data_IF_582844426699
#
_entry.id   IF_582844426699
#
_cell.length_a   1.000
_cell.length_b   1.000
_cell.length_c   1.000
_cell.angle_alpha   90.00
_cell.angle_beta   90.00
_cell.angle_gamma   90.00
#
_symmetry.space_group_name_H-M   'P 1'
#
loop_
_entity.id
_entity.type
_entity.pdbx_description
1 polymer ?
#
# COMPACT_ATOMS: atom_id res chain seq x y z
N UNK A 1 -20.18 -9.96 31.48
CA UNK A 1 -20.92 -9.83 31.38
C UNK A 1 -21.58 -10.50 32.86
N UNK A 2 -20.34 -10.67 33.81
CA UNK A 2 -21.42 -11.24 35.36
C UNK A 2 -21.48 -9.44 36.21
N UNK A 3 -21.07 -8.42 35.31
CA UNK A 3 -20.87 -7.07 35.78
C UNK A 3 -22.67 -7.01 35.59
N UNK A 4 -22.99 -7.41 34.55
CA UNK A 4 -24.22 -7.01 34.04
C UNK A 4 -25.86 -7.92 34.28
N UNK A 5 -24.88 -8.74 35.37
CA UNK A 5 -26.27 -9.70 35.45
C UNK A 5 -27.29 -9.58 36.37
N UNK A 6 -28.76 -10.02 36.08
CA UNK A 6 -29.84 -9.68 36.97
C UNK A 6 -29.15 -10.29 38.24
N UNK A 7 -29.86 -9.31 39.00
CA UNK A 7 -29.60 -10.12 40.78
C UNK A 7 -30.04 -11.12 40.89
N UNK A 8 -31.15 -12.01 40.19
CA UNK A 8 -31.61 -13.25 40.10
C UNK A 8 -30.81 -14.48 39.97
N UNK A 9 -30.05 -13.85 38.90
CA UNK A 9 -28.89 -14.59 38.30
C UNK A 9 -27.99 -14.54 38.90
N UNK A 10 -26.94 -13.68 39.54
CA UNK A 10 -25.96 -13.51 40.06
C UNK A 10 -26.03 -14.43 41.45
N UNK A 11 -26.56 -14.60 42.13
CA UNK A 11 -26.89 -15.16 43.64
C UNK A 11 -27.26 -16.59 43.45
N UNK A 12 -27.85 -16.83 42.16
CA UNK A 12 -27.96 -18.40 41.30
C UNK A 12 -26.31 -19.15 41.20
N UNK A 13 -25.58 -18.60 41.07
CA UNK A 13 -24.09 -18.51 40.63
C UNK A 13 -23.33 -18.50 41.19
N UNK A 14 -23.58 -17.86 42.64
CA UNK A 14 -22.97 -17.30 43.73
C UNK A 14 -21.57 -16.58 43.73
N UNK A 15 -21.80 -15.60 42.23
CA UNK A 15 -20.94 -14.34 42.10
C UNK A 15 -20.80 -13.34 42.97
N UNK A 16 -21.97 -12.90 43.97
CA UNK A 16 -22.61 -11.60 44.50
C UNK A 16 -21.18 -11.24 45.35
N UNK A 17 -20.99 -12.09 46.21
CA UNK A 17 -19.34 -11.36 47.01
C UNK A 17 -18.15 -11.47 46.21
N UNK A 18 -17.80 -11.93 44.83
CA UNK A 18 -17.02 -11.30 44.62
C UNK A 18 -16.87 -10.25 43.17
N UNK A 19 -18.52 -9.84 42.87
CA UNK A 19 -18.60 -9.06 42.27
C UNK A 19 -18.72 -7.67 43.35
N UNK A 20 -18.89 -7.48 44.59
CA UNK A 20 -18.67 -6.39 45.67
C UNK A 20 -17.41 -6.45 46.04
N UNK A 21 -16.47 -7.47 46.14
CA UNK A 21 -14.95 -7.02 46.61
C UNK A 21 -14.34 -6.46 45.58
N UNK A 22 -14.34 -6.83 44.17
CA UNK A 22 -13.69 -6.84 42.91
C UNK A 22 -14.24 -5.50 41.74
N UNK A 23 -15.10 -5.09 42.35
CA UNK A 23 -16.14 -4.28 41.64
C UNK A 23 -15.09 -2.67 40.87
N UNK A 24 -14.03 -2.22 42.07
CA UNK A 24 -13.07 -1.48 41.76
C UNK A 24 -12.49 -1.50 40.85
N UNK A 25 -11.93 -2.92 40.74
CA UNK A 25 -10.73 -3.19 39.72
C UNK A 25 -11.52 -3.69 38.25
N UNK A 26 -12.42 -4.84 38.56
CA UNK A 26 -13.02 -5.11 37.49
C UNK A 26 -13.52 -4.22 36.29
N UNK A 27 -14.49 -3.10 36.85
CA UNK A 27 -15.04 -1.80 36.30
C UNK A 27 -14.13 -1.39 35.01
N UNK A 28 -12.85 -1.05 35.65
CA UNK A 28 -12.12 -0.01 34.96
C UNK A 28 -11.36 -1.10 33.72
N UNK A 29 -11.23 -2.15 34.00
CA UNK A 29 -10.22 -3.03 33.37
C UNK A 29 -11.49 -3.52 32.17
N UNK A 30 -12.39 -3.61 32.68
CA UNK A 30 -13.52 -4.27 31.63
C UNK A 30 -13.82 -3.02 30.44
N UNK A 31 -13.70 -1.74 30.74
CA UNK A 31 -14.08 -0.29 30.11
C UNK A 31 -12.92 -0.56 29.21
N UNK A 32 -11.44 -0.85 29.82
CA UNK A 32 -10.39 -0.58 28.80
C UNK A 32 -10.23 -1.84 28.13
N UNK A 33 -10.64 -3.23 28.33
CA UNK A 33 -10.85 -4.30 27.28
C UNK A 33 -12.17 -3.86 26.24
N UNK A 34 -12.77 -3.42 26.63
CA UNK A 34 -14.09 -2.71 25.72
C UNK A 34 -13.69 -1.89 24.32
N UNK A 35 -12.97 -1.04 25.11
CA UNK A 35 -12.42 0.58 24.22
C UNK A 35 -11.40 -0.48 23.51
N UNK A 36 -10.34 -1.01 23.80
CA UNK A 36 -9.93 -1.94 23.15
C UNK A 36 -10.76 -2.48 21.76
N UNK A 37 -11.12 -3.14 22.18
CA UNK A 37 -12.13 -4.11 21.74
C UNK A 37 -12.61 -3.22 20.11
N UNK A 38 -13.51 -1.96 20.54
CA UNK A 38 -14.16 -1.20 19.84
C UNK A 38 -13.06 -0.82 18.61
N UNK A 39 -11.41 -0.46 18.98
CA UNK A 39 -11.08 0.43 18.26
C UNK A 39 -10.37 -0.66 17.37
N UNK A 40 -9.74 -1.95 18.11
CA UNK A 40 -9.38 -2.80 16.84
C UNK A 40 -10.87 -3.16 15.84
N UNK A 41 -12.07 -3.42 16.44
CA UNK A 41 -12.91 -3.79 15.44
C UNK A 41 -12.94 -2.27 14.14
N UNK A 42 -13.05 -1.04 14.73
CA UNK A 42 -13.22 0.07 13.97
C UNK A 42 -11.84 0.00 13.27
N UNK A 43 -10.54 -0.03 13.45
CA UNK A 43 -9.42 -0.44 12.67
C UNK A 43 -9.82 -1.60 11.40
N UNK A 44 -10.11 -2.58 11.94
CA UNK A 44 -10.28 -3.72 10.92
C UNK A 44 -11.37 -3.24 9.67
N UNK A 45 -12.73 -2.75 10.32
CA UNK A 45 -13.29 -2.29 9.02
C UNK A 45 -12.79 -0.92 8.01
N UNK A 46 -12.17 0.25 8.93
CA UNK A 46 -11.44 1.06 8.29
C UNK A 46 -10.45 0.70 7.06
N UNK A 47 -9.36 -0.27 7.56
CA UNK A 47 -8.66 -1.29 6.74
C UNK A 47 -9.43 -1.54 5.53
N UNK A 48 -10.17 -2.53 5.79
CA UNK A 48 -10.88 -3.36 4.66
C UNK A 48 -11.63 -2.44 3.67
N UNK A 49 -12.52 -1.24 4.24
CA UNK A 49 -12.69 -0.47 3.26
C UNK A 49 -11.89 0.37 2.30
N UNK A 50 -10.79 0.79 3.36
CA UNK A 50 -9.73 1.56 2.75
C UNK A 50 -8.62 1.39 0.97
N UNK A 51 -8.65 -0.54 1.67
CA UNK A 51 -7.85 -0.82 0.83
C UNK A 51 -8.63 -1.74 -0.53
N UNK A 52 -10.12 -1.48 -0.79
CA UNK A 52 -11.06 -1.54 -1.95
C UNK A 52 -11.65 -0.48 -2.54
N UNK A 53 -11.36 0.82 -1.72
CA UNK A 53 -10.77 2.44 -2.24
C UNK A 53 -9.90 2.50 -3.09
N UNK A 54 -8.79 2.01 -1.97
CA UNK A 54 -6.95 2.58 -2.51
C UNK A 54 -6.66 1.69 -4.03
N UNK A 55 -7.45 0.76 -4.06
CA UNK A 55 -7.13 -0.32 -5.07
C UNK A 55 -8.18 0.00 -6.43
N UNK A 56 -8.88 0.42 -6.01
CA UNK A 56 -10.05 1.19 -7.38
C UNK A 56 -9.39 2.55 -7.94
N UNK A 57 -9.00 3.01 -6.92
CA UNK A 57 -7.97 4.41 -7.04
C UNK A 57 -6.86 3.94 -8.06
N UNK A 58 -6.15 2.94 -8.05
CA UNK A 58 -4.92 2.88 -8.35
C UNK A 58 -4.87 2.67 -9.57
N UNK A 59 -6.12 1.31 -9.94
CA UNK A 59 -6.90 0.61 -11.50
C UNK A 59 -6.85 1.90 -12.23
N UNK A 60 -7.62 2.79 -11.59
CA UNK A 60 -8.26 4.40 -12.71
C UNK A 60 -7.22 5.40 -12.81
N UNK A 61 -5.63 5.13 -12.22
CA UNK A 61 -4.58 5.86 -12.80
C UNK A 61 -3.92 4.69 -13.80
N UNK A 62 -3.59 3.54 -13.94
CA UNK A 62 -3.74 2.62 -14.95
C UNK A 62 -4.33 3.07 -16.36
N UNK A 63 -5.80 3.16 -16.24
CA UNK A 63 -6.52 3.74 -17.53
C UNK A 63 -6.22 5.06 -17.92
N UNK A 64 -5.60 5.79 -16.83
CA UNK A 64 -5.65 7.41 -17.09
C UNK A 64 -3.99 7.83 -17.72
N UNK A 65 -2.84 6.81 -17.74
CA UNK A 65 -1.40 7.09 -18.18
C UNK A 65 -1.51 7.42 -19.20
N UNK A 66 -0.23 8.81 -19.17
CA UNK A 66 0.12 9.54 -20.37
C UNK A 66 1.08 8.85 -21.27
N UNK A 67 1.21 9.38 -22.50
CA UNK A 67 1.89 8.04 -23.57
C UNK A 67 4.01 8.01 -23.22
N UNK A 68 4.08 9.18 -22.43
CA UNK A 68 5.05 8.74 -21.43
C UNK A 68 5.43 7.93 -21.00
N UNK A 69 3.99 8.07 -19.38
CA UNK A 69 4.35 6.97 -18.22
C UNK A 69 3.94 5.19 -19.03
N UNK A 70 3.35 5.29 -20.43
CA UNK A 70 3.33 4.44 -20.70
C UNK A 70 4.51 3.38 -21.61
N UNK A 71 5.52 4.80 -21.91
CA UNK A 71 6.58 4.08 -22.26
C UNK A 71 7.75 3.50 -21.29
N UNK A 72 7.46 4.17 -20.24
CA UNK A 72 8.30 3.66 -19.41
C UNK A 72 7.70 2.13 -18.57
N UNK A 73 6.39 2.07 -18.67
CA UNK A 73 5.93 0.83 -17.77
C UNK A 73 5.73 -0.14 -19.45
N UNK A 74 6.15 0.08 -20.47
CA UNK A 74 6.42 -0.73 -21.63
C UNK A 74 7.71 -1.32 -21.26
N UNK A 75 8.85 -0.96 -20.94
CA UNK A 75 10.15 -1.14 -20.81
C UNK A 75 10.17 -2.91 -19.30
N UNK A 76 8.97 -2.62 -18.61
CA UNK A 76 8.63 -3.73 -17.75
C UNK A 76 8.08 -4.72 -18.05
N UNK A 77 6.89 -4.65 -18.39
CA UNK A 77 5.45 -5.52 -19.44
C UNK A 77 6.01 -5.97 -20.74
N UNK A 78 6.42 -5.20 -21.63
CA UNK A 78 6.66 -5.65 -22.90
C UNK A 78 8.57 -6.40 -23.09
N UNK A 79 8.97 -4.95 -23.01
CA UNK A 79 10.32 -5.56 -22.69
C UNK A 79 11.47 -6.53 -21.60
N UNK A 80 10.41 -6.86 -20.81
CA UNK A 80 10.27 -7.69 -19.57
C UNK A 80 11.37 -7.14 -18.63
N UNK A 81 11.96 -6.13 -18.32
CA UNK A 81 13.02 -5.41 -17.51
C UNK A 81 12.23 -5.28 -16.10
N UNK A 82 12.78 -5.99 -15.57
CA UNK A 82 12.50 -5.97 -13.67
C UNK A 82 12.77 -4.83 -12.95
N UNK A 83 13.59 -3.93 -13.20
CA UNK A 83 13.95 -2.98 -12.68
C UNK A 83 14.36 -1.71 -14.00
N UNK A 84 14.36 -0.49 -13.69
CA UNK A 84 14.17 0.54 -14.17
C UNK A 84 15.51 1.79 -13.68
N UNK A 85 16.07 2.14 -14.28
CA UNK A 85 17.29 2.86 -13.54
C UNK A 85 16.54 4.32 -13.57
N UNK A 86 16.39 5.14 -13.16
CA UNK A 86 16.04 6.64 -13.24
C UNK A 86 16.90 7.99 -12.68
N UNK A 87 16.94 8.83 -12.77
CA UNK A 87 17.58 9.97 -11.73
C UNK A 87 16.15 10.32 -10.99
N UNK A 88 16.67 11.29 -9.86
CA UNK A 88 15.40 11.16 -8.82
C UNK A 88 14.84 12.70 -9.34
N UNK A 89 15.32 13.14 -10.20
CA UNK A 89 14.87 14.52 -11.03
C UNK A 89 13.81 14.10 -12.22
N UNK A 90 13.60 12.76 -12.38
CA UNK A 90 12.76 12.11 -13.33
C UNK A 90 11.39 12.17 -13.04
N UNK A 91 10.56 13.02 -13.58
CA UNK A 91 9.18 13.60 -13.71
C UNK A 91 8.32 11.98 -13.74
N UNK A 92 9.01 11.49 -14.30
CA UNK A 92 7.81 10.74 -15.14
C UNK A 92 7.83 9.41 -13.81
N UNK A 93 9.02 9.29 -13.65
CA UNK A 93 8.83 8.21 -12.91
C UNK A 93 8.92 8.89 -11.05
N UNK A 94 9.39 9.53 -10.97
CA UNK A 94 8.29 10.48 -9.59
C UNK A 94 7.01 10.37 -9.69
N UNK A 95 6.21 10.66 -11.08
CA UNK A 95 4.62 10.18 -10.75
C UNK A 95 4.25 9.11 -11.03
N UNK A 96 5.13 8.54 -11.25
CA UNK A 96 4.21 6.53 -11.45
C UNK A 96 4.69 6.46 -9.83
N UNK A 97 5.67 6.55 -9.24
CA UNK A 97 6.15 6.43 -7.89
C UNK A 97 5.02 7.28 -6.93
N UNK A 98 4.40 8.17 -7.24
CA UNK A 98 3.63 9.00 -6.43
C UNK A 98 1.99 8.58 -6.63
N UNK A 99 1.56 7.50 -7.88
CA UNK A 99 0.58 6.85 -8.17
C UNK A 99 0.75 5.25 -7.55
N UNK A 100 2.02 5.17 -6.79
CA UNK A 100 2.27 3.55 -6.52
C UNK A 100 2.19 3.13 -7.27
N UNK A 101 2.63 2.99 -8.58
CA UNK A 101 2.61 2.08 -9.64
C UNK A 101 3.86 1.46 -9.63
N UNK A 102 4.81 2.14 -9.43
CA UNK A 102 6.42 2.02 -9.61
C UNK A 102 7.14 2.28 -7.65
N UNK A 103 8.08 1.62 -7.72
CA UNK A 103 8.87 2.12 -6.18
C UNK A 103 10.06 1.85 -5.99
N UNK A 104 10.78 2.55 -5.41
CA UNK A 104 12.52 3.03 -5.74
C UNK A 104 12.80 1.28 -4.96
N UNK A 105 13.59 0.49 -5.38
CA UNK A 105 13.83 -0.74 -5.29
C UNK A 105 15.42 -1.09 -4.36
N UNK A 106 16.17 0.11 -4.53
CA UNK A 106 17.63 -0.11 -3.83
C UNK A 106 17.58 1.38 -3.62
N UNK A 107 18.02 1.64 -2.22
CA UNK A 107 18.42 3.12 -1.54
C UNK A 107 19.55 3.38 -2.16
N UNK A 108 20.49 2.59 -2.67
CA UNK A 108 21.80 3.12 -3.02
C UNK A 108 21.51 3.52 -4.67
N UNK A 109 22.13 4.44 -5.10
CA UNK A 109 22.43 4.73 -6.76
C UNK A 109 23.53 5.67 -6.51
N UNK A 110 23.60 6.06 -8.49
CA UNK A 110 24.58 7.38 -8.46
C UNK A 110 23.85 8.35 -9.45
N UNK A 111 24.44 9.43 -9.10
CA UNK A 111 24.59 10.36 -10.37
C UNK A 111 24.44 10.61 -11.28
N UNK A 112 24.78 9.27 -12.09
CA UNK A 112 25.06 8.72 -13.48
C UNK A 112 24.46 8.15 -14.05
N UNK A 113 24.17 6.71 -13.40
CA UNK A 113 23.30 5.63 -13.31
C UNK A 113 21.90 5.85 -12.91
N UNK A 114 21.63 6.37 -12.04
CA UNK A 114 20.42 6.96 -11.24
C UNK A 114 20.31 5.87 -9.99
N UNK A 115 18.84 6.07 -9.69
CA UNK A 115 18.28 4.55 -8.61
C UNK A 115 17.48 3.75 -9.33
N UNK A 116 17.24 2.36 -8.82
CA UNK A 116 16.85 1.16 -9.22
C UNK A 116 15.25 1.42 -8.87
N UNK A 117 13.98 1.33 -9.76
CA UNK A 117 12.75 1.28 -9.52
C UNK A 117 12.54 0.11 -10.13
N UNK A 118 11.76 -0.35 -9.37
CA UNK A 118 10.55 -1.52 -9.64
C UNK A 118 9.00 -1.27 -9.65
N UNK A 119 8.15 -2.10 -10.79
CA UNK A 119 6.70 -2.07 -10.80
C UNK A 119 6.19 -2.70 -9.73
N UNK A 120 4.95 -2.66 -9.10
CA UNK A 120 4.58 -3.06 -7.79
C UNK A 120 3.85 -4.25 -8.18
N UNK A 121 3.55 -5.15 -7.55
CA UNK A 121 3.49 -6.61 -7.67
C UNK A 121 1.91 -6.57 -8.75
N UNK A 122 0.73 -5.84 -8.03
CA UNK A 122 -0.28 -5.57 -8.47
C UNK A 122 -0.16 -4.98 -10.19
N UNK A 123 0.05 -3.70 -10.03
CA UNK A 123 0.48 -3.17 -10.98
C UNK A 123 0.71 -3.99 -12.65
N UNK A 124 1.71 -5.26 -11.99
CA UNK A 124 2.67 -5.75 -13.28
C UNK A 124 1.50 -6.62 -13.75
N UNK A 125 0.56 -7.68 -12.09
CA UNK A 125 -0.20 -8.52 -12.91
C UNK A 125 -1.21 -8.04 -13.59
N UNK A 126 -1.74 -6.59 -13.15
CA UNK A 126 -2.97 -5.78 -13.84
C UNK A 126 -2.55 -5.70 -15.24
N UNK A 127 -1.55 -5.23 -15.49
CA UNK A 127 -0.93 -4.63 -17.17
C UNK A 127 -0.69 -5.58 -17.59
N UNK A 128 0.16 -6.92 -17.31
CA UNK A 128 -0.18 -8.44 -18.07
C UNK A 128 -1.06 -8.94 -18.45
N UNK A 129 -1.68 -8.98 -18.05
CA UNK A 129 -3.46 -8.61 -18.54
C UNK A 129 -4.26 -7.75 -19.10
N UNK A 130 -3.96 -6.71 -19.11
CA UNK A 130 -4.41 -5.62 -20.33
C UNK A 130 -3.48 -4.47 -20.55
N UNK A 131 -2.60 -5.43 -21.57
CA UNK A 131 -1.31 -4.95 -22.36
C UNK A 131 -2.02 -3.71 -23.63
N UNK A 132 -2.93 -3.54 -23.62
CA UNK A 132 -3.78 -2.83 -24.69
C UNK A 132 -3.65 -1.08 -23.97
N UNK A 133 -3.45 -0.92 -22.66
CA UNK A 133 -3.64 0.19 -21.90
C UNK A 133 -2.31 0.60 -21.94
N UNK A 134 -0.83 0.04 -22.64
CA UNK A 134 0.27 0.80 -23.00
C UNK A 134 0.68 1.13 -24.84
N UNK A 135 -0.50 0.56 -25.18
CA UNK A 135 -0.98 1.37 -26.71
C UNK A 135 -1.03 2.83 -26.98
N UNK A 136 0.15 3.11 -27.81
CA UNK A 136 0.28 5.05 -27.87
C UNK A 136 1.42 5.03 -26.72
N UNK A 137 1.84 4.00 -26.15
CA UNK A 137 3.35 4.43 -25.35
C UNK A 137 4.78 5.07 -26.37
N UNK A 138 5.08 6.15 -25.91
CA UNK A 138 6.01 7.23 -26.14
C UNK A 138 7.59 6.96 -25.72
N UNK A 139 8.47 7.16 -25.77
CA UNK A 139 9.81 7.25 -25.17
C UNK A 139 10.17 6.29 -24.42
N UNK A 140 10.92 6.36 -23.22
CA UNK A 140 11.70 5.20 -22.62
C UNK A 140 12.03 5.66 -21.36
N UNK A 141 12.39 5.21 -20.30
CA UNK A 141 13.32 5.50 -19.36
C UNK A 141 14.37 5.72 -19.71
N UNK A 142 15.39 6.49 -19.12
CA UNK A 142 16.63 6.83 -19.32
C UNK A 142 17.72 6.96 -18.15
N UNK A 143 18.52 6.92 -17.93
CA UNK A 143 19.82 7.25 -16.95
C UNK A 143 19.98 8.59 -16.90
N UNK A 144 20.64 9.23 -15.74
CA UNK A 144 20.85 10.52 -15.67
C UNK A 144 22.07 11.00 -16.91
N UNK A 145 22.96 9.85 -16.86
CA UNK A 145 24.08 9.68 -17.77
C UNK A 145 23.45 9.62 -19.11
N UNK A 146 22.67 8.67 -19.80
CA UNK A 146 21.35 8.78 -21.22
C UNK A 146 21.23 9.97 -21.39
N UNK A 147 20.88 10.67 -20.36
CA UNK A 147 20.35 11.89 -20.82
C UNK A 147 21.19 12.86 -20.71
N UNK A 148 22.40 13.04 -20.19
CA UNK A 148 23.67 13.51 -20.57
C UNK A 148 24.54 13.54 -21.86
N UNK A 149 23.98 12.30 -22.30
CA UNK A 149 24.88 11.62 -23.99
C UNK A 149 25.72 10.87 -23.70
N UNK A 150 26.12 10.44 -22.27
CA UNK A 150 27.09 9.29 -21.76
C UNK A 150 26.49 8.22 -22.80
N UNK A 151 26.89 6.87 -23.10
CA UNK A 151 26.49 5.77 -23.79
C UNK A 151 26.46 4.95 -22.38
N UNK A 152 25.47 3.81 -21.99
CA UNK A 152 25.31 2.46 -21.06
C UNK A 152 27.02 1.94 -21.25
N UNK A 153 27.39 1.76 -20.44
CA UNK A 153 28.52 0.94 -20.23
C UNK A 153 28.26 -0.46 -19.54
N UNK A 154 27.81 -1.13 -20.67
CA UNK A 154 27.56 -2.74 -20.24
C UNK A 154 28.59 -3.30 -19.33
#
# INVERSE_FOLDING_TARGET
MILFLPESLASKVAVDGFRKEYRNFIGPAFLLAVSFLVARVYQFFHDLYGDRQRHKVRISYLEKLTPEEKGYLWSYIIDGENSLMCGPEDGVMGGLVAKRITYRAANVGSMIDGFAFNLQPWAREHLQNNTHLLEGAVGRAMTPGEKLGFRRRF
#
